data_IF_850119754591
#
_entry.id   IF_850119754591
#
_cell.length_a   1.000
_cell.length_b   1.000
_cell.length_c   1.000
_cell.angle_alpha   90.00
_cell.angle_beta   90.00
_cell.angle_gamma   90.00
#
_symmetry.space_group_name_H-M   'P 1'
#
loop_
_entity.id
_entity.type
_entity.pdbx_description
1 polymer ?
#
# COMPACT_ATOMS: atom_id res chain seq x y z
N UNK A 1 -1.71 62.30 18.87
CA UNK A 1 -3.27 63.61 19.37
C UNK A 1 -4.12 63.44 17.96
N UNK A 2 -5.35 63.11 18.18
CA UNK A 2 -6.70 63.69 17.58
C UNK A 2 -6.85 63.44 16.22
N UNK A 3 -7.72 62.16 16.05
CA UNK A 3 -8.89 61.89 15.36
C UNK A 3 -9.85 63.20 15.06
N UNK A 4 -10.18 62.73 13.63
CA UNK A 4 -11.93 63.02 13.47
C UNK A 4 -12.22 62.86 12.07
N UNK A 5 -13.25 61.86 12.14
CA UNK A 5 -14.14 61.58 10.94
C UNK A 5 -15.17 62.99 11.06
N UNK A 6 -15.29 63.16 10.06
CA UNK A 6 -16.77 62.86 9.21
C UNK A 6 -17.09 62.43 7.74
N UNK A 7 -17.88 61.70 7.37
CA UNK A 7 -19.04 61.37 7.01
C UNK A 7 -19.87 62.30 5.85
N UNK A 8 -20.91 61.83 5.18
CA UNK A 8 -22.46 62.32 4.85
C UNK A 8 -21.88 62.60 3.40
N UNK A 9 -22.48 61.16 2.18
CA UNK A 9 -23.94 61.08 1.78
C UNK A 9 -24.33 62.13 0.20
N UNK A 10 -24.29 61.42 -0.35
CA UNK A 10 -26.14 61.32 -0.92
C UNK A 10 -25.65 60.35 -2.68
N UNK A 11 -26.94 59.16 -2.64
CA UNK A 11 -28.16 59.07 -3.39
C UNK A 11 -27.79 58.68 -4.65
N UNK A 12 -28.19 58.33 -5.46
CA UNK A 12 -29.74 57.27 -4.99
C UNK A 12 -29.89 56.07 -5.64
N UNK A 13 -30.21 54.68 -5.24
CA UNK A 13 -31.64 54.52 -5.53
C UNK A 13 -32.03 54.20 -7.00
N UNK A 14 -32.40 53.05 -7.42
CA UNK A 14 -33.30 52.05 -8.30
C UNK A 14 -33.11 51.15 -8.13
N UNK A 15 -34.19 50.28 -7.12
CA UNK A 15 -35.31 49.63 -7.02
C UNK A 15 -35.63 49.12 -8.41
N UNK A 16 -36.49 48.18 -9.20
CA UNK A 16 -36.77 46.84 -7.97
C UNK A 16 -37.01 46.03 -9.70
N UNK A 17 -37.04 44.62 -9.21
CA UNK A 17 -37.78 43.63 -9.12
C UNK A 17 -37.38 42.07 -9.08
N UNK A 18 -37.57 41.45 -8.24
CA UNK A 18 -38.48 40.87 -7.23
C UNK A 18 -38.53 39.37 -8.32
N UNK A 19 -37.80 38.40 -8.72
CA UNK A 19 -38.25 37.05 -8.09
C UNK A 19 -37.46 36.35 -7.34
N UNK A 20 -38.18 35.89 -6.29
CA UNK A 20 -38.16 34.93 -5.36
C UNK A 20 -37.10 34.45 -4.09
N UNK A 21 -37.43 34.30 -2.92
CA UNK A 21 -37.92 33.65 -1.68
C UNK A 21 -36.42 33.28 -0.87
N UNK A 22 -36.16 33.72 0.09
CA UNK A 22 -36.23 33.48 1.57
C UNK A 22 -36.05 32.09 1.45
N UNK A 23 -35.45 31.20 2.54
CA UNK A 23 -34.87 31.28 3.87
C UNK A 23 -33.91 29.98 3.91
N UNK A 24 -33.01 30.39 4.47
CA UNK A 24 -32.26 28.72 4.90
C UNK A 24 -30.58 28.49 4.68
N UNK A 25 -29.68 29.49 5.45
CA UNK A 25 -28.84 29.53 5.92
C UNK A 25 -27.68 28.31 5.78
N UNK A 26 -26.85 27.69 4.67
CA UNK A 26 -25.80 26.76 4.84
C UNK A 26 -24.43 27.62 5.33
N UNK A 27 -24.34 27.28 6.55
CA UNK A 27 -23.26 27.50 7.50
C UNK A 27 -22.07 26.61 6.48
N UNK A 28 -21.00 27.29 5.84
CA UNK A 28 -19.46 26.65 5.56
C UNK A 28 -19.00 25.85 6.33
N UNK A 29 -20.03 24.40 6.42
CA UNK A 29 -19.77 23.76 7.46
C UNK A 29 -18.43 22.87 6.95
N UNK A 30 -17.21 22.87 7.92
CA UNK A 30 -16.31 22.03 7.56
C UNK A 30 -16.46 20.33 6.58
N UNK A 31 -16.08 19.63 5.26
CA UNK A 31 -16.50 18.54 4.74
C UNK A 31 -16.46 17.73 5.99
N UNK A 32 -17.10 17.60 6.56
CA UNK A 32 -17.14 16.22 7.37
C UNK A 32 -17.00 15.05 6.51
N UNK A 33 -15.61 13.71 6.88
CA UNK A 33 -15.50 12.86 6.06
C UNK A 33 -16.68 11.46 6.20
N UNK A 34 -17.03 11.07 5.43
CA UNK A 34 -18.25 9.90 5.47
C UNK A 34 -17.96 9.01 6.46
N UNK A 35 -18.36 9.14 7.13
CA UNK A 35 -18.71 8.22 8.63
C UNK A 35 -18.87 6.53 8.17
N UNK A 36 -19.25 6.51 6.98
CA UNK A 36 -18.92 4.99 6.25
C UNK A 36 -18.47 4.41 6.88
N UNK A 37 -18.80 3.07 7.48
CA UNK A 37 -17.89 2.21 8.13
C UNK A 37 -17.73 1.27 6.83
N UNK A 38 -15.51 0.73 6.57
CA UNK A 38 -15.29 -0.16 5.33
C UNK A 38 -16.01 -1.23 5.44
N UNK A 39 -16.40 -1.72 4.23
CA UNK A 39 -16.72 -2.49 3.80
C UNK A 39 -15.34 -4.05 3.29
N UNK A 40 -14.27 -2.81 3.82
CA UNK A 40 -12.92 -3.85 3.73
C UNK A 40 -12.74 -4.64 5.12
N UNK A 41 -12.63 -5.81 5.19
CA UNK A 41 -12.40 -6.84 6.36
C UNK A 41 -11.07 -6.05 6.37
N UNK A 42 -11.20 -6.06 8.14
CA UNK A 42 -9.11 -5.97 8.81
C UNK A 42 -8.20 -6.56 8.54
N UNK A 43 -7.02 -6.60 7.97
CA UNK A 43 -6.30 -7.61 8.36
C UNK A 43 -6.05 -8.13 9.78
N UNK A 44 -5.98 -9.65 9.78
CA UNK A 44 -5.01 -10.38 10.74
C UNK A 44 -4.57 -9.71 11.96
N UNK A 45 -5.15 -9.46 13.11
CA UNK A 45 -3.91 -9.17 14.35
C UNK A 45 -2.94 -9.72 14.07
N UNK A 46 -2.95 -10.97 14.39
CA UNK A 46 -2.05 -12.49 15.27
C UNK A 46 -0.32 -11.80 14.50
N UNK A 47 0.48 -12.35 15.01
CA UNK A 47 1.99 -11.87 14.81
C UNK A 47 1.75 -13.24 13.87
N UNK A 48 2.74 -11.93 12.54
CA UNK A 48 2.91 -12.77 11.06
C UNK A 48 4.81 -12.37 11.91
N UNK A 49 5.34 -13.17 11.70
CA UNK A 49 7.11 -13.42 11.50
C UNK A 49 7.50 -13.14 9.97
N UNK A 50 8.60 -12.57 9.80
CA UNK A 50 9.57 -12.98 8.64
C UNK A 50 9.62 -14.31 9.03
N UNK A 51 9.68 -15.33 7.19
CA UNK A 51 10.65 -15.72 6.85
C UNK A 51 11.95 -16.28 7.51
N UNK A 52 12.28 -17.31 7.93
CA UNK A 52 13.82 -17.68 7.80
C UNK A 52 14.71 -17.52 6.77
N UNK A 53 16.09 -16.82 6.87
CA UNK A 53 16.72 -17.51 5.69
C UNK A 53 17.17 -19.01 5.71
N UNK A 54 17.42 -19.71 4.62
CA UNK A 54 17.74 -21.24 4.45
C UNK A 54 18.91 -21.61 4.56
N UNK A 55 19.71 -22.79 5.17
CA UNK A 55 21.25 -22.79 5.32
C UNK A 55 21.58 -22.67 3.95
N UNK A 56 22.74 -22.20 3.47
CA UNK A 56 23.72 -22.11 2.71
C UNK A 56 22.77 -21.14 1.89
N UNK A 57 22.16 -19.94 1.99
CA UNK A 57 21.57 -19.00 1.63
C UNK A 57 21.72 -17.49 1.96
N UNK A 58 21.73 -16.57 1.67
CA UNK A 58 21.85 -15.00 2.33
C UNK A 58 20.93 -14.09 1.59
N UNK A 59 20.24 -13.58 2.45
CA UNK A 59 18.93 -12.87 2.32
C UNK A 59 19.31 -11.23 2.07
N UNK A 60 18.35 -10.87 0.83
CA UNK A 60 18.66 -9.92 -0.52
C UNK A 60 17.78 -8.86 0.13
N UNK A 61 16.74 -9.37 0.36
CA UNK A 61 15.41 -8.28 1.03
C UNK A 61 14.60 -9.15 1.72
N UNK A 62 14.29 -8.66 2.53
CA UNK A 62 13.09 -8.84 3.83
C UNK A 62 12.12 -7.61 3.46
N UNK A 63 10.75 -8.29 3.87
CA UNK A 63 9.68 -6.59 2.92
C UNK A 63 8.24 -7.10 3.66
N UNK A 64 7.59 -6.30 4.12
CA UNK A 64 6.07 -6.24 4.19
C UNK A 64 5.56 -5.56 5.09
N UNK A 65 4.42 -5.28 5.15
CA UNK A 65 3.25 -5.39 4.00
C UNK A 65 3.47 -3.89 2.95
N UNK A 66 3.80 -4.21 1.94
CA UNK A 66 3.94 -3.22 0.97
C UNK A 66 3.26 -3.53 -0.54
N UNK A 67 2.63 -2.86 -0.87
CA UNK A 67 1.35 -2.88 -2.38
C UNK A 67 1.78 -2.58 -3.69
N UNK A 68 1.69 -3.31 -4.75
CA UNK A 68 1.66 -2.66 -5.89
C UNK A 68 3.58 -2.67 -6.29
N UNK A 69 3.89 -2.27 -7.49
CA UNK A 69 5.06 -2.45 -7.83
C UNK A 69 6.56 -1.48 -7.03
N UNK A 70 7.61 -2.06 -6.70
CA UNK A 70 8.56 -1.17 -6.18
C UNK A 70 10.08 -1.79 -6.77
N UNK A 71 11.02 -0.58 -6.30
CA UNK A 71 12.24 -1.51 -6.84
C UNK A 71 13.23 -1.82 -4.94
N UNK A 72 13.66 -3.09 -5.29
CA UNK A 72 14.00 -4.06 -3.99
C UNK A 72 15.91 -3.57 -4.06
N UNK A 73 16.18 -2.84 -5.22
CA UNK A 73 17.43 -2.28 -4.88
C UNK A 73 18.97 -2.93 -6.15
N UNK A 74 19.67 -3.13 -5.68
CA UNK A 74 20.84 -3.91 -6.91
C UNK A 74 21.36 -5.43 -6.00
N UNK A 75 21.02 -6.06 -5.99
CA UNK A 75 21.35 -7.34 -6.07
C UNK A 75 22.77 -7.61 -6.37
N UNK A 76 23.47 -7.16 -5.59
CA UNK A 76 25.17 -6.97 -6.17
C UNK A 76 25.37 -8.34 -6.07
N UNK A 77 25.43 -9.44 -6.77
CA UNK A 77 26.43 -10.53 -7.18
C UNK A 77 27.13 -10.60 -8.29
N UNK A 78 28.38 -11.28 -7.73
CA UNK A 78 29.41 -11.26 -9.00
C UNK A 78 29.38 -12.44 -9.91
N UNK A 79 28.37 -13.25 -9.62
CA UNK A 79 28.07 -14.07 -10.50
C UNK A 79 26.32 -14.93 -10.20
N UNK A 80 26.00 -14.97 -11.53
CA UNK A 80 25.05 -16.07 -11.24
C UNK A 80 24.27 -17.34 -9.60
N UNK A 81 23.28 -16.78 -9.17
CA UNK A 81 22.98 -17.70 -7.83
C UNK A 81 21.25 -17.84 -7.70
N UNK A 82 21.56 -18.86 -7.70
CA UNK A 82 19.95 -19.94 -7.74
C UNK A 82 19.63 -18.64 -6.59
N UNK A 83 18.31 -17.99 -7.06
CA UNK A 83 17.03 -17.40 -5.97
C UNK A 83 15.75 -18.16 -5.75
N UNK A 84 16.08 -17.78 -4.65
CA UNK A 84 14.87 -18.78 -3.20
C UNK A 84 14.07 -17.37 -3.09
N UNK A 85 12.63 -17.71 -3.11
CA UNK A 85 11.79 -16.36 -2.80
C UNK A 85 10.91 -17.02 -1.40
N UNK A 86 10.35 -16.73 -0.21
CA UNK A 86 9.50 -17.46 0.70
C UNK A 86 8.49 -16.35 1.11
N UNK A 87 7.60 -16.63 1.06
CA UNK A 87 6.18 -15.71 1.37
C UNK A 87 5.83 -16.42 3.08
N UNK A 88 5.85 -15.89 3.82
CA UNK A 88 4.92 -16.08 4.79
C UNK A 88 3.23 -14.99 4.87
N UNK A 89 2.57 -15.57 4.10
CA UNK A 89 1.02 -14.77 4.69
C UNK A 89 -0.28 -15.45 5.42
N UNK A 90 -1.32 -14.64 5.60
CA UNK A 90 -1.94 -14.58 6.56
C UNK A 90 -4.01 -14.00 5.65
N UNK A 91 -4.38 -14.49 6.23
CA UNK A 91 -5.81 -14.22 5.75
C UNK A 91 -6.92 -14.37 6.83
N UNK A 92 -7.79 -13.99 7.24
CA UNK A 92 -8.54 -13.94 8.60
C UNK A 92 -9.86 -15.23 7.84
N UNK A 93 -10.72 -14.39 6.98
CA UNK A 93 -12.16 -14.92 6.47
C UNK A 93 -11.95 -15.75 5.73
N UNK A 94 -11.32 -16.06 4.45
CA UNK A 94 -11.40 -16.18 3.32
C UNK A 94 -9.97 -16.58 2.51
N UNK A 95 -9.83 -17.91 1.53
CA UNK A 95 -8.36 -17.71 1.19
C UNK A 95 -8.40 -16.49 0.32
N UNK A 96 -7.04 -15.75 -0.13
CA UNK A 96 -7.07 -14.71 -1.08
C UNK A 96 -5.84 -15.65 -1.43
N UNK A 97 -5.70 -15.18 -2.78
CA UNK A 97 -3.95 -15.23 -3.92
C UNK A 97 -3.79 -13.97 -3.23
N UNK A 98 -2.15 -14.18 -2.89
CA UNK A 98 -1.26 -13.28 -2.74
C UNK A 98 -0.63 -13.34 -3.91
N UNK A 99 0.07 -12.61 -4.95
CA UNK A 99 0.51 -12.75 -6.12
C UNK A 99 1.92 -11.95 -5.90
N UNK A 100 3.24 -12.66 -6.55
CA UNK A 100 4.28 -11.97 -6.69
C UNK A 100 4.53 -12.19 -8.09
N UNK A 101 5.46 -11.28 -8.51
CA UNK A 101 6.32 -10.71 -9.58
C UNK A 101 7.47 -10.64 -9.55
N UNK A 102 8.71 -10.73 -9.94
CA UNK A 102 9.82 -10.48 -10.10
C UNK A 102 10.56 -10.33 -11.50
N UNK A 103 10.49 -8.86 -11.58
CA UNK A 103 11.31 -8.88 -13.07
C UNK A 103 12.41 -9.80 -13.38
N UNK A 104 12.44 -10.48 -14.62
CA UNK A 104 13.11 -10.66 -15.41
C UNK A 104 13.43 -12.35 -14.45
N UNK A 105 12.77 -12.56 -13.82
CA UNK A 105 12.64 -13.87 -12.54
C UNK A 105 11.31 -14.62 -13.35
N UNK A 106 10.44 -14.18 -12.43
CA UNK A 106 9.03 -14.91 -12.83
C UNK A 106 7.86 -14.46 -12.33
N UNK A 107 6.92 -14.97 -12.51
CA UNK A 107 5.87 -14.88 -11.34
C UNK A 107 5.00 -16.00 -11.01
N UNK A 108 4.84 -15.90 -9.50
CA UNK A 108 4.25 -16.63 -8.63
C UNK A 108 2.72 -16.07 -7.63
N UNK A 109 1.75 -17.43 -7.41
CA UNK A 109 0.85 -17.03 -6.31
C UNK A 109 0.74 -18.25 -5.31
N UNK A 110 0.60 -17.60 -4.04
CA UNK A 110 0.56 -18.29 -3.01
C UNK A 110 -1.46 -17.87 -2.23
N UNK A 111 -1.44 -18.89 -1.55
CA UNK A 111 -2.70 -18.97 -1.02
C UNK A 111 -2.76 -18.69 -0.03
N UNK A 112 -3.16 -17.63 0.72
CA UNK A 112 -3.50 -16.83 1.91
C UNK A 112 -4.35 -17.54 2.68
N UNK A 113 -4.64 -17.83 3.65
CA UNK A 113 -5.51 -18.80 4.54
C UNK A 113 -5.53 -19.34 6.15
N UNK A 114 -6.46 -18.70 6.70
CA UNK A 114 -6.19 -18.79 8.29
C UNK A 114 -4.38 -18.19 8.44
N UNK A 115 -4.42 -18.63 9.93
CA UNK A 115 -2.84 -18.52 10.13
C UNK A 115 -1.47 -18.84 10.17
N UNK A 116 -1.38 -19.80 9.23
CA UNK A 116 -0.48 -20.48 8.73
C UNK A 116 0.09 -20.05 7.70
N UNK A 117 1.70 -20.14 7.95
CA UNK A 117 2.61 -19.97 7.09
C UNK A 117 2.71 -20.61 5.64
N UNK A 118 2.56 -20.39 4.86
CA UNK A 118 3.06 -21.29 3.78
C UNK A 118 4.07 -20.77 2.65
N UNK A 119 4.96 -21.46 2.68
CA UNK A 119 6.64 -21.52 2.25
C UNK A 119 6.67 -21.87 0.82
N UNK A 120 6.41 -20.74 -0.14
CA UNK A 120 6.44 -21.27 -1.93
C UNK A 120 7.79 -20.87 -1.98
N UNK A 121 8.67 -22.04 -2.81
CA UNK A 121 9.78 -21.98 -3.09
C UNK A 121 9.89 -21.93 -4.32
N UNK A 122 10.33 -21.31 -5.39
CA UNK A 122 10.45 -20.68 -6.55
C UNK A 122 12.19 -21.14 -6.95
N UNK A 123 12.73 -21.81 -7.27
CA UNK A 123 14.26 -21.33 -7.77
C UNK A 123 13.69 -20.64 -9.35
N UNK A 124 14.18 -19.79 -9.21
CA UNK A 124 13.84 -18.44 -10.55
C UNK A 124 15.00 -17.61 -10.84
N UNK A 125 16.09 -18.46 -12.07
CA UNK A 125 16.18 -18.13 -12.21
C UNK A 125 18.05 -17.69 -12.25
N UNK A 126 18.30 -16.94 -12.88
CA UNK A 126 20.27 -16.77 -12.63
C UNK A 126 19.98 -14.83 -12.73
N UNK A 127 20.30 -14.50 -11.03
CA UNK A 127 20.08 -12.94 -10.94
C UNK A 127 21.61 -12.74 -11.42
N UNK A 128 22.24 -11.72 -12.42
CA UNK A 128 23.54 -11.39 -12.53
C UNK A 128 23.50 -10.07 -12.69
N UNK A 129 23.72 -9.28 -11.67
CA UNK A 129 23.74 -7.86 -11.81
C UNK A 129 22.60 -7.18 -12.09
N UNK A 130 21.47 -7.55 -11.43
CA UNK A 130 20.05 -6.74 -12.16
C UNK A 130 19.78 -6.21 -10.90
N UNK A 131 18.71 -4.83 -10.84
CA UNK A 131 17.77 -4.39 -10.53
C UNK A 131 16.53 -5.21 -10.25
N UNK A 132 16.26 -5.65 -8.59
CA UNK A 132 15.29 -6.72 -8.49
C UNK A 132 14.05 -5.54 -8.60
N UNK A 133 13.18 -5.87 -9.47
CA UNK A 133 11.86 -5.20 -9.29
C UNK A 133 10.77 -6.17 -8.73
N UNK A 134 10.19 -5.58 -7.98
CA UNK A 134 9.28 -6.96 -7.10
C UNK A 134 7.62 -5.95 -7.12
N UNK A 135 6.71 -6.96 -7.43
CA UNK A 135 5.68 -6.30 -7.63
C UNK A 135 4.77 -7.34 -7.21
N UNK A 136 3.96 -7.12 -5.76
CA UNK A 136 2.62 -7.77 -5.08
C UNK A 136 1.77 -7.18 -4.84
N UNK A 137 0.80 -8.13 -5.55
CA UNK A 137 -0.75 -7.91 -5.88
C UNK A 137 -1.64 -9.02 -5.09
N UNK A 138 -2.30 -8.19 -4.27
CA UNK A 138 -3.16 -8.66 -2.93
C UNK A 138 -3.82 -7.84 -2.35
N UNK A 139 -4.86 -8.39 -1.14
CA UNK A 139 -5.97 -7.40 -0.96
C UNK A 139 -5.49 -7.13 0.03
N UNK A 140 -6.55 -5.62 0.73
CA UNK A 140 -5.79 -4.86 2.37
C UNK A 140 -5.51 -5.81 3.33
N UNK A 141 -7.02 -7.06 3.70
CA UNK A 141 -7.54 -8.27 4.75
C UNK A 141 -5.78 -8.89 4.74
N UNK A 142 -4.75 -8.93 3.47
CA UNK A 142 -3.99 -9.71 3.62
C UNK A 142 -2.62 -9.83 4.31
N UNK A 143 -2.16 -10.05 5.61
CA UNK A 143 -1.02 -9.75 5.81
C UNK A 143 -0.18 -10.51 5.48
N UNK A 144 1.07 -10.02 5.09
CA UNK A 144 2.60 -10.61 4.48
C UNK A 144 3.68 -10.57 5.35
N UNK A 145 4.59 -11.12 4.70
CA UNK A 145 5.99 -10.80 4.87
C UNK A 145 6.33 -11.66 3.52
N UNK A 146 7.92 -11.24 2.73
CA UNK A 146 8.46 -11.98 1.78
C UNK A 146 9.97 -11.53 2.79
N UNK A 147 10.64 -13.02 1.80
CA UNK A 147 12.29 -12.84 1.92
C UNK A 147 12.73 -13.31 0.59
N UNK A 148 13.24 -12.63 0.07
CA UNK A 148 14.37 -13.00 -1.15
C UNK A 148 15.89 -13.49 -0.81
N UNK A 149 16.20 -14.47 -1.22
CA UNK A 149 17.48 -15.24 -0.77
C UNK A 149 17.78 -15.95 -1.93
N UNK A 150 19.58 -15.34 -1.92
CA UNK A 150 20.47 -16.27 -3.34
C UNK A 150 21.39 -17.44 -2.17
N UNK A 151 21.56 -18.10 -3.22
CA UNK A 151 22.58 -19.14 -2.54
C UNK A 151 24.04 -18.61 -2.31
N UNK A 152 24.34 -19.08 -1.36
CA UNK A 152 25.55 -18.70 -1.01
C UNK A 152 27.04 -19.68 -2.24
N UNK A 153 27.95 -19.18 -2.42
CA UNK A 153 28.85 -19.89 -3.33
C UNK A 153 29.76 -20.70 -2.29
#
# INVERSE_FOLDING_TARGET
MRTSRPAFITAAALCILLTSCTAGGDADLPHVPDASPSTVEPPPREPLTAPAVEPGYEEILADGPRRGPWDVGEATHPSPRDLRVAVHCMAKSRLIDLKVTIDGVGEFSVRCSGVRETTVMNAMGDVSRRELHLTVDTEESVRWYISVQAAER
#
